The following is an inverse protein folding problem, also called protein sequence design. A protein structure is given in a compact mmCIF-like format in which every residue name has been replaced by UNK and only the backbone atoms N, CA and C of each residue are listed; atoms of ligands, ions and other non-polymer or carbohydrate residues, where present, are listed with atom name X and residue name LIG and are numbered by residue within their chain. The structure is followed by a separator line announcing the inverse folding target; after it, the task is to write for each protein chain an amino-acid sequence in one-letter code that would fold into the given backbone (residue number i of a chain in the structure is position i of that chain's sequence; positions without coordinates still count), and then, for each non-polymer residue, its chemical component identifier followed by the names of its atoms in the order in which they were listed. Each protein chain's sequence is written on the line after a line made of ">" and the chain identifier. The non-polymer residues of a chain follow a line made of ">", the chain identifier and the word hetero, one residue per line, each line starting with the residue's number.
data_IF_558551218270
#
_entry.id   IF_558551218270
#
_cell.length_a   1.000
_cell.length_b   1.000
_cell.length_c   1.000
_cell.angle_alpha   90.00
_cell.angle_beta   90.00
_cell.angle_gamma   90.00
#
_symmetry.space_group_name_H-M   'P 1'
#
loop_
_entity.id
_entity.type
_entity.pdbx_description
1 polymer ?
#
# COMPACT_ATOMS: atom_id res chain seq x y z
N UNK A 1 43.53 -4.57 13.32
CA UNK A 1 43.29 -5.57 12.22
C UNK A 1 41.94 -6.18 12.72
N UNK A 2 40.74 -5.64 11.82
CA UNK A 2 39.12 -5.70 12.35
C UNK A 2 39.11 -7.10 11.71
N UNK A 3 38.85 -8.48 12.28
CA UNK A 3 38.99 -9.48 11.80
C UNK A 3 37.67 -10.02 10.91
N UNK A 4 37.48 -10.68 9.99
CA UNK A 4 35.99 -10.71 9.28
C UNK A 4 35.72 -11.81 9.93
N UNK A 5 34.71 -12.17 10.06
CA UNK A 5 33.63 -13.60 10.95
C UNK A 5 32.92 -13.64 9.82
N UNK A 6 33.49 -14.88 8.71
CA UNK A 6 32.63 -15.72 7.98
C UNK A 6 32.79 -16.69 8.58
N UNK A 7 31.53 -17.19 9.24
CA UNK A 7 31.12 -18.46 9.44
C UNK A 7 29.56 -18.26 10.01
N UNK A 8 28.85 -18.72 9.11
CA UNK A 8 27.44 -18.58 9.26
C UNK A 8 27.05 -20.05 9.85
N UNK A 9 26.95 -20.36 10.86
CA UNK A 9 26.77 -21.96 11.34
C UNK A 9 25.66 -22.25 10.18
N UNK A 10 25.93 -23.18 9.23
CA UNK A 10 24.47 -24.03 8.33
C UNK A 10 23.50 -23.45 9.32
N UNK A 11 22.83 -22.86 8.97
CA UNK A 11 21.64 -22.72 9.53
C UNK A 11 20.73 -23.76 10.28
N UNK A 12 20.46 -24.40 11.81
CA UNK A 12 20.27 -25.36 11.86
C UNK A 12 18.68 -25.80 11.16
N UNK A 13 18.26 -26.58 10.62
CA UNK A 13 17.13 -27.50 10.36
C UNK A 13 16.30 -26.94 11.21
N UNK A 14 16.33 -26.73 11.94
CA UNK A 14 15.23 -26.50 13.30
C UNK A 14 14.60 -25.01 12.87
N UNK A 15 16.02 -24.00 12.64
CA UNK A 15 15.22 -22.92 12.25
C UNK A 15 14.39 -22.95 11.28
N UNK A 16 14.86 -23.85 9.95
CA UNK A 16 13.15 -23.67 8.88
C UNK A 16 11.70 -24.02 9.69
N UNK A 17 12.27 -25.04 10.83
CA UNK A 17 10.76 -25.45 11.19
C UNK A 17 9.56 -24.20 11.65
N UNK A 18 10.62 -23.18 12.57
CA UNK A 18 10.35 -22.16 13.11
C UNK A 18 9.85 -20.91 12.21
N UNK A 19 10.11 -20.89 11.11
CA UNK A 19 9.57 -20.14 9.97
C UNK A 19 8.67 -21.00 9.11
N UNK A 20 8.26 -22.00 9.30
CA UNK A 20 7.55 -22.18 8.30
C UNK A 20 5.93 -22.63 9.19
N UNK A 21 6.41 -22.22 11.35
CA UNK A 21 5.51 -22.53 11.50
C UNK A 21 5.02 -20.96 11.89
N UNK A 22 5.62 -20.14 11.59
CA UNK A 22 5.29 -18.70 11.58
C UNK A 22 4.87 -18.15 10.11
N UNK A 23 4.90 -18.56 9.39
CA UNK A 23 4.39 -18.87 7.77
C UNK A 23 2.66 -19.21 7.93
N UNK A 24 2.86 -20.13 8.26
CA UNK A 24 1.53 -20.95 8.14
C UNK A 24 0.77 -20.10 9.22
N UNK A 25 0.91 -19.92 10.64
CA UNK A 25 0.12 -19.10 11.48
C UNK A 25 -0.01 -17.29 11.01
N UNK A 26 0.36 -16.88 9.45
CA UNK A 26 0.14 -15.88 9.39
C UNK A 26 -0.48 -15.79 7.92
N UNK A 27 -0.57 -16.95 7.24
CA UNK A 27 -1.34 -17.56 5.61
C UNK A 27 -2.73 -16.94 6.17
N UNK A 28 -3.60 -17.40 7.50
CA UNK A 28 -5.56 -17.23 7.59
C UNK A 28 -5.09 -15.63 7.57
N UNK A 29 -4.78 -14.38 7.75
CA UNK A 29 -4.71 -12.96 8.19
C UNK A 29 -4.44 -12.66 6.67
N UNK A 30 -3.53 -12.86 6.40
CA UNK A 30 -3.18 -12.44 5.23
C UNK A 30 -3.89 -12.74 3.66
N UNK A 31 -5.03 -11.44 3.31
CA UNK A 31 -5.90 -11.96 2.15
C UNK A 31 -5.66 -10.86 1.18
N UNK A 32 -5.40 -9.52 1.50
CA UNK A 32 -5.07 -8.48 0.61
C UNK A 32 -3.80 -8.61 0.18
N UNK A 33 -2.85 -8.95 0.77
CA UNK A 33 -1.46 -9.06 -0.09
C UNK A 33 -1.33 -10.00 -0.47
N UNK A 34 -2.38 -10.94 -1.15
CA UNK A 34 -2.12 -12.01 -2.21
C UNK A 34 -3.06 -12.29 -3.36
N UNK A 35 -4.02 -10.95 -3.06
CA UNK A 35 -4.30 -10.51 -4.64
C UNK A 35 -3.51 -9.33 -5.11
N UNK A 36 -2.87 -8.70 -4.80
CA UNK A 36 -2.12 -7.53 -5.13
C UNK A 36 -0.98 -8.33 -6.14
N UNK A 37 -0.61 -7.58 -7.30
CA UNK A 37 0.51 -7.47 -8.30
C UNK A 37 1.71 -7.00 -7.61
N UNK A 38 2.58 -8.10 -6.78
CA UNK A 38 3.50 -7.15 -6.28
C UNK A 38 4.78 -7.19 -7.39
N UNK A 39 5.23 -6.08 -7.47
CA UNK A 39 6.33 -5.78 -8.17
C UNK A 39 7.78 -5.39 -6.97
N UNK A 40 8.51 -6.24 -7.61
CA UNK A 40 10.08 -6.28 -6.60
C UNK A 40 10.61 -5.21 -7.08
N UNK A 41 11.30 -4.84 -5.95
CA UNK A 41 12.24 -3.58 -5.77
C UNK A 41 13.45 -4.13 -6.36
N UNK A 42 14.52 -3.93 -7.48
CA UNK A 42 16.08 -4.06 -7.35
C UNK A 42 16.53 -4.17 -6.48
N UNK A 43 17.58 -4.83 -6.12
CA UNK A 43 18.79 -4.83 -4.80
C UNK A 43 19.81 -3.70 -5.41
N UNK A 44 20.08 -2.81 -4.53
CA UNK A 44 21.09 -2.02 -4.25
C UNK A 44 20.04 -0.85 -5.11
N UNK A 45 19.30 -0.48 -5.06
CA UNK A 45 18.35 0.48 -5.56
C UNK A 45 18.37 1.74 -4.23
N UNK A 46 17.70 2.64 -4.71
CA UNK A 46 16.68 3.86 -3.84
C UNK A 46 15.76 2.96 -3.03
N UNK A 47 15.35 3.71 -1.83
CA UNK A 47 13.91 2.84 -1.22
C UNK A 47 12.52 3.06 -2.06
N UNK A 48 12.80 4.36 -2.59
CA UNK A 48 11.95 5.01 -3.85
C UNK A 48 11.28 3.84 -4.66
N UNK A 49 10.42 3.90 -4.93
CA UNK A 49 10.14 3.57 -6.70
C UNK A 49 8.67 4.16 -7.31
N UNK A 50 8.57 4.55 -8.05
CA UNK A 50 7.95 5.41 -8.93
C UNK A 50 6.66 4.86 -10.03
N UNK A 51 5.96 4.90 -9.64
CA UNK A 51 4.90 3.84 -10.75
C UNK A 51 4.55 4.98 -11.93
N UNK A 52 4.33 4.80 -12.79
CA UNK A 52 4.05 5.89 -13.87
C UNK A 52 2.54 5.69 -14.59
N UNK A 53 1.23 6.27 -15.01
CA UNK A 53 0.32 5.69 -15.45
C UNK A 53 -0.09 6.79 -16.73
N UNK A 54 -0.30 6.57 -17.64
CA UNK A 54 -1.01 7.51 -18.49
C UNK A 54 -2.78 8.46 -17.88
N UNK A 55 -2.65 9.46 -17.79
CA UNK A 55 -3.42 10.28 -17.42
C UNK A 55 -4.63 10.45 -18.85
N UNK A 56 -5.77 10.25 -18.07
CA UNK A 56 -7.00 10.28 -18.93
C UNK A 56 -7.45 11.36 -19.94
N UNK A 57 -7.59 11.52 -20.96
CA UNK A 57 -7.99 12.97 -22.04
C UNK A 57 -8.13 14.12 -21.38
N UNK A 58 -6.69 15.48 -21.94
CA UNK A 58 -7.29 15.93 -21.42
C UNK A 58 -7.79 16.49 -19.56
N UNK A 59 -7.17 15.44 -18.98
CA UNK A 59 -7.82 15.45 -17.88
C UNK A 59 -6.94 16.76 -16.72
N UNK A 60 -7.34 17.45 -15.68
CA UNK A 60 -6.80 18.37 -14.39
C UNK A 60 -6.46 17.57 -13.37
N UNK A 61 -5.04 17.89 -12.91
CA UNK A 61 -4.47 17.23 -11.88
C UNK A 61 -5.29 18.21 -10.14
N UNK A 62 -6.42 17.78 -9.55
CA UNK A 62 -6.45 19.04 -8.73
C UNK A 62 -5.48 18.64 -7.35
N UNK A 63 -5.74 19.84 -7.44
CA UNK A 63 -4.99 20.47 -6.16
C UNK A 63 -5.49 19.85 -4.69
N UNK A 64 -6.75 19.86 -4.71
CA UNK A 64 -7.27 19.72 -3.65
C UNK A 64 -8.96 19.20 -4.00
N UNK A 65 -9.00 17.81 -3.02
CA UNK A 65 -9.82 16.64 -2.81
C UNK A 65 -11.21 17.68 -3.14
N UNK A 66 -11.61 18.67 -2.64
CA UNK A 66 -12.53 19.27 -2.25
C UNK A 66 -13.23 19.72 -3.42
N UNK A 67 -12.30 19.77 -4.66
CA UNK A 67 -13.33 20.46 -5.80
C UNK A 67 -13.36 19.68 -6.71
N UNK A 68 -13.27 18.42 -6.64
CA UNK A 68 -13.49 17.57 -7.42
C UNK A 68 -12.80 16.28 -7.81
N UNK A 69 -13.14 15.05 -8.28
CA UNK A 69 -12.14 14.03 -8.35
C UNK A 69 -11.14 14.47 -9.47
N UNK A 70 -9.60 14.16 -8.80
CA UNK A 70 -8.38 14.38 -9.48
C UNK A 70 -8.09 13.19 -11.04
N UNK A 71 -7.75 13.45 -11.83
CA UNK A 71 -7.98 12.67 -13.09
C UNK A 71 -9.01 12.25 -13.58
N UNK A 72 -10.26 13.01 -13.74
CA UNK A 72 -11.61 12.71 -14.64
C UNK A 72 -11.12 13.36 -16.26
N UNK A 73 -11.66 12.41 -16.98
CA UNK A 73 -11.67 13.15 -18.39
C UNK A 73 -12.35 14.26 -18.47
N UNK A 74 -11.82 15.02 -19.47
CA UNK A 74 -12.57 16.75 -19.52
C UNK A 74 -13.05 16.81 -21.21
N UNK A 75 -13.76 16.22 -21.63
CA UNK A 75 -13.90 15.93 -23.24
C UNK A 75 -15.17 17.30 -23.13
N UNK A 76 -15.37 18.37 -23.75
CA UNK A 76 -16.25 19.24 -24.95
C UNK A 76 -16.29 18.35 -25.84
N UNK A 77 -17.58 18.45 -26.59
CA UNK A 77 -17.72 18.02 -27.59
C UNK A 77 -17.43 19.40 -28.94
N UNK A 78 -17.56 20.39 -28.56
CA UNK A 78 -17.54 21.58 -29.31
C UNK A 78 -15.85 21.80 -29.96
N UNK A 79 -14.88 20.98 -28.57
CA UNK A 79 -13.76 21.28 -29.40
C UNK A 79 -12.89 20.01 -30.37
N UNK A 80 -13.93 19.09 -30.78
CA UNK A 80 -13.79 18.01 -31.92
C UNK A 80 -14.59 18.41 -33.28
N UNK A 81 -15.07 19.79 -33.20
CA UNK A 81 -15.68 20.35 -34.28
C UNK A 81 -14.52 20.56 -35.38
N UNK A 82 -15.12 20.20 -36.70
CA UNK A 82 -13.73 20.62 -37.53
C UNK A 82 -14.00 21.44 -38.62
N UNK A 83 -13.72 22.49 -39.14
CA UNK A 83 -14.06 23.21 -40.36
C UNK A 83 -13.40 22.90 -41.45
N UNK A 84 -13.90 23.33 -42.83
CA UNK A 84 -13.12 22.75 -43.89
C UNK A 84 -12.22 24.03 -44.02
N UNK A 85 -10.76 23.60 -45.17
CA UNK A 85 -10.11 24.36 -45.34
C UNK A 85 -8.93 24.62 -44.10
N UNK A 86 -9.16 24.22 -42.70
CA UNK A 86 -8.46 24.29 -41.86
C UNK A 86 -7.80 22.84 -40.83
N UNK A 87 -6.07 22.75 -40.83
CA UNK A 87 -6.02 21.45 -40.17
C UNK A 87 -6.22 21.36 -38.73
N UNK A 88 -7.29 20.31 -38.20
CA UNK A 88 -7.55 20.42 -36.65
C UNK A 88 -5.90 20.50 -35.40
N UNK A 89 -6.22 20.99 -34.46
CA UNK A 89 -5.62 21.22 -33.46
C UNK A 89 -5.28 20.04 -32.82
N UNK A 90 -3.60 19.02 -32.81
CA UNK A 90 -3.21 18.02 -32.62
C UNK A 90 -3.10 18.06 -31.09
N UNK A 91 -4.36 17.11 -30.29
CA UNK A 91 -4.32 16.39 -28.76
C UNK A 91 -3.05 16.09 -27.83
N UNK A 92 -2.56 16.19 -26.78
CA UNK A 92 -1.22 15.49 -26.25
C UNK A 92 -1.63 14.67 -25.10
N UNK A 93 -0.61 14.27 -24.54
CA UNK A 93 -1.12 13.02 -23.83
C UNK A 93 -0.07 13.71 -22.58
N UNK A 94 -0.73 13.22 -21.32
CA UNK A 94 -0.10 13.75 -19.81
C UNK A 94 0.09 12.42 -18.95
N UNK A 95 0.90 12.26 -17.96
CA UNK A 95 1.22 11.38 -17.54
C UNK A 95 1.32 11.71 -15.68
N UNK A 96 0.74 10.85 -15.31
CA UNK A 96 1.12 11.18 -13.21
C UNK A 96 2.23 9.84 -12.37
N UNK A 97 2.81 10.37 -11.78
CA UNK A 97 3.43 9.52 -11.59
C UNK A 97 3.22 9.21 -9.44
N UNK A 98 3.32 8.03 -9.66
CA UNK A 98 2.44 7.47 -8.13
C UNK A 98 3.97 7.32 -7.33
N UNK A 99 4.52 8.00 -6.50
CA UNK A 99 5.41 7.29 -5.52
C UNK A 99 5.27 6.00 -4.61
N UNK A 100 6.00 5.06 -3.93
CA UNK A 100 6.02 4.48 -2.99
C UNK A 100 7.29 3.99 -2.38
N UNK A 101 7.14 3.94 -1.12
CA UNK A 101 8.57 4.71 -0.09
C UNK A 101 8.52 2.38 0.43
N UNK A 102 9.64 2.22 0.14
CA UNK A 102 9.81 0.86 1.16
C UNK A 102 10.19 1.09 2.83
N UNK A 103 9.43 0.22 3.63
CA UNK A 103 9.34 0.38 4.16
C UNK A 103 9.71 -0.95 5.72
N UNK A 104 10.62 -1.04 6.81
CA UNK A 104 10.93 -2.30 7.42
C UNK A 104 9.89 -2.29 8.82
N UNK A 105 9.72 -3.63 8.33
CA UNK A 105 8.74 -3.76 9.71
C UNK A 105 9.66 -4.91 10.54
N UNK A 106 9.76 -4.65 11.53
CA UNK A 106 10.35 -6.30 12.54
C UNK A 106 9.58 -5.87 13.70
N UNK A 107 9.69 -7.21 14.60
CA UNK A 107 8.91 -7.67 15.74
C UNK A 107 9.95 -8.15 16.50
N UNK A 108 10.18 -8.12 18.09
CA UNK A 108 11.18 -8.59 18.35
C UNK A 108 10.76 -9.04 20.15
N UNK A 109 10.41 -10.35 20.43
CA UNK A 109 10.36 -11.06 21.72
C UNK A 109 11.68 -11.28 22.49
N UNK A 110 11.62 -10.49 24.02
CA UNK A 110 12.73 -11.17 24.82
C UNK A 110 12.09 -12.20 25.83
N UNK A 111 13.00 -13.27 25.92
CA UNK A 111 12.33 -14.04 27.35
C UNK A 111 13.99 -14.33 27.98
N UNK A 112 14.12 -14.34 29.19
CA UNK A 112 15.12 -14.87 30.41
C UNK A 112 14.57 -16.06 30.75
N UNK A 113 16.32 -16.98 30.85
CA UNK A 113 17.01 -18.12 30.98
C UNK A 113 16.01 -18.59 32.11
N UNK A 114 15.78 -17.96 33.63
CA UNK A 114 14.73 -18.19 34.37
C UNK A 114 13.48 -18.40 34.12
N UNK A 115 12.95 -17.54 32.87
CA UNK A 115 11.27 -17.57 32.67
C UNK A 115 11.21 -19.55 31.60
N UNK A 116 12.48 -19.63 30.94
CA UNK A 116 12.39 -20.56 29.96
C UNK A 116 12.65 -21.68 30.89
N UNK A 117 12.96 -21.84 32.27
CA UNK A 117 13.57 -22.84 33.15
C UNK A 117 12.73 -23.48 34.04
N UNK A 118 11.88 -21.98 34.79
CA UNK A 118 11.03 -22.08 36.19
C UNK A 118 9.54 -22.30 35.28
N UNK A 119 8.87 -21.49 34.11
CA UNK A 119 7.66 -21.66 33.92
C UNK A 119 7.02 -23.07 33.58
N UNK A 120 6.03 -23.35 33.50
CA UNK A 120 5.09 -24.57 33.26
C UNK A 120 5.45 -24.54 31.60
N UNK A 121 4.99 -23.49 30.46
CA UNK A 121 4.42 -23.29 29.88
C UNK A 121 5.71 -23.23 28.77
N UNK A 122 5.44 -23.28 27.44
CA UNK A 122 6.50 -23.07 26.29
C UNK A 122 6.47 -21.92 26.21
N UNK A 123 7.00 -20.69 26.94
CA UNK A 123 7.69 -19.51 26.61
C UNK A 123 7.75 -18.88 24.80
N UNK A 124 8.88 -19.70 24.84
CA UNK A 124 9.65 -19.88 23.05
C UNK A 124 8.76 -20.36 22.56
N UNK A 125 8.35 -21.57 22.00
CA UNK A 125 7.01 -21.97 21.34
C UNK A 125 5.98 -20.63 20.88
N UNK A 126 5.56 -20.18 22.29
CA UNK A 126 4.59 -19.36 22.10
C UNK A 126 4.80 -17.87 21.56
N UNK A 127 5.88 -17.66 21.87
CA UNK A 127 6.27 -16.04 21.12
C UNK A 127 6.67 -16.42 19.91
N UNK A 128 7.17 -17.70 19.13
CA UNK A 128 7.06 -17.76 17.74
C UNK A 128 5.99 -17.75 16.81
N UNK A 129 4.81 -18.41 17.37
CA UNK A 129 3.93 -18.13 16.63
C UNK A 129 3.24 -16.72 17.10
N UNK A 130 3.13 -16.05 18.03
CA UNK A 130 2.83 -14.69 17.83
C UNK A 130 3.53 -13.73 17.11
N UNK A 131 4.87 -14.40 16.87
CA UNK A 131 5.28 -13.42 15.69
C UNK A 131 5.02 -13.64 14.40
N UNK A 132 4.70 -14.85 14.21
CA UNK A 132 4.19 -14.83 12.74
C UNK A 132 2.65 -14.18 13.01
N UNK A 133 1.77 -14.14 13.59
CA UNK A 133 0.68 -13.59 13.39
C UNK A 133 0.59 -11.95 13.72
N UNK A 134 1.37 -11.19 14.39
CA UNK A 134 1.54 -9.73 14.27
C UNK A 134 1.89 -9.41 13.05
N UNK A 135 3.03 -10.33 12.40
CA UNK A 135 3.72 -9.59 11.54
C UNK A 135 2.68 -10.08 9.84
N UNK A 136 2.09 -10.94 10.12
CA UNK A 136 1.03 -10.88 8.98
C UNK A 136 -0.27 -9.83 9.43
N UNK A 137 -0.46 -9.74 10.44
CA UNK A 137 -1.53 -8.45 10.45
C UNK A 137 -0.99 -7.26 10.46
N UNK A 138 0.16 -7.03 10.74
CA UNK A 138 0.67 -5.76 10.42
C UNK A 138 1.09 -5.74 8.80
N UNK A 139 1.21 -6.17 8.06
CA UNK A 139 1.33 -6.41 6.45
C UNK A 139 0.37 -6.77 6.20
N UNK A 140 -1.27 -7.15 6.55
CA UNK A 140 -2.50 -6.88 6.37
C UNK A 140 -3.36 -5.79 6.66
N UNK A 141 -2.81 -5.00 7.81
CA UNK A 141 -2.79 -3.42 7.82
C UNK A 141 -2.57 -2.47 7.15
N UNK A 142 -1.21 -2.54 6.72
CA UNK A 142 -0.61 -2.17 6.03
C UNK A 142 -0.94 -1.71 4.70
N UNK A 143 -1.51 -2.95 3.64
CA UNK A 143 -2.12 -2.72 2.52
C UNK A 143 -3.29 -1.98 2.74
N UNK A 144 -4.37 -3.14 3.68
CA UNK A 144 -5.37 -2.32 3.85
C UNK A 144 -5.45 -0.90 4.08
N UNK A 145 -4.70 -0.01 4.89
CA UNK A 145 -4.69 1.55 5.04
C UNK A 145 -4.34 2.34 3.71
N UNK A 146 -3.52 1.17 2.36
CA UNK A 146 -3.61 2.17 1.35
C UNK A 146 -4.62 1.40 0.25
N UNK A 147 -5.27 0.68 0.77
CA UNK A 147 -6.63 0.52 -0.69
C UNK A 147 -7.68 1.44 0.08
N UNK A 148 -7.62 1.77 1.51
CA UNK A 148 -8.40 2.60 2.10
C UNK A 148 -8.33 3.96 1.66
N UNK A 149 -7.28 4.44 1.22
CA UNK A 149 -6.68 5.54 0.81
C UNK A 149 -6.78 5.97 -0.37
N UNK A 150 -6.96 4.98 -1.45
CA UNK A 150 -7.20 4.67 -2.82
C UNK A 150 -9.20 4.63 -2.91
N UNK A 151 -9.81 4.77 -1.85
CA UNK A 151 -11.11 4.61 -2.05
C UNK A 151 -11.54 6.04 -2.01
N UNK A 152 -12.01 6.89 -2.69
CA UNK A 152 -12.91 8.51 -2.50
C UNK A 152 -13.46 8.50 -1.23
N UNK A 153 -13.23 9.43 -0.54
CA UNK A 153 -14.16 9.90 0.64
C UNK A 153 -15.40 11.07 0.33
N UNK A 154 -16.15 10.85 -0.48
CA UNK A 154 -17.13 11.71 -0.72
C UNK A 154 -17.78 12.35 0.25
N UNK A 155 -17.45 13.79 0.86
CA UNK A 155 -18.40 14.86 1.03
C UNK A 155 -19.49 15.46 0.22
N UNK A 156 -20.57 15.81 1.06
CA UNK A 156 -21.63 16.71 0.39
C UNK A 156 -21.05 18.57 0.33
N UNK A 157 -20.22 18.93 1.38
CA UNK A 157 -19.36 19.97 1.47
C UNK A 157 -18.19 19.47 2.32
N UNK A 158 -17.49 20.48 2.87
CA UNK A 158 -16.67 20.44 3.74
C UNK A 158 -15.39 19.29 4.10
N UNK A 159 -14.27 19.50 4.92
CA UNK A 159 -13.18 18.84 5.03
C UNK A 159 -12.77 17.74 5.72
N UNK A 160 -13.68 18.01 6.98
CA UNK A 160 -13.74 17.52 8.06
C UNK A 160 -15.07 17.30 8.30
N UNK A 161 -15.50 15.76 9.49
CA UNK A 161 -16.80 15.18 9.49
C UNK A 161 -18.03 16.39 10.01
N UNK A 162 -17.16 17.53 10.61
CA UNK A 162 -17.95 18.62 11.53
C UNK A 162 -18.42 19.59 10.51
N UNK A 163 -17.57 19.57 9.56
CA UNK A 163 -18.10 20.45 8.85
C UNK A 163 -19.17 20.08 7.24
N UNK A 164 -19.80 19.12 7.44
CA UNK A 164 -20.32 18.09 6.46
C UNK A 164 -21.91 17.99 7.08
N UNK A 165 -22.68 19.66 6.67
CA UNK A 165 -23.81 19.88 7.01
C UNK A 165 -25.43 20.17 5.81
N UNK A 166 -24.68 19.75 4.79
CA UNK A 166 -25.46 19.81 3.26
C UNK A 166 -26.13 18.73 3.13
N UNK A 167 -27.18 18.24 2.70
CA UNK A 167 -27.25 17.06 2.13
C UNK A 167 -26.92 16.81 0.90
N UNK A 168 -26.99 15.14 0.55
CA UNK A 168 -25.75 15.10 -0.60
C UNK A 168 -26.70 15.33 -1.80
N UNK A 169 -26.08 15.79 -2.96
CA UNK A 169 -26.42 15.89 -4.24
C UNK A 169 -26.61 14.50 -5.11
N UNK A 170 -27.77 14.58 -6.03
CA UNK A 170 -27.36 13.85 -7.56
C UNK A 170 -26.37 13.33 -8.03
N UNK A 171 -25.83 14.40 -8.36
CA UNK A 171 -24.15 14.92 -9.01
C UNK A 171 -22.96 14.45 -8.00
N UNK A 172 -23.17 14.49 -6.75
CA UNK A 172 -22.18 13.61 -6.16
C UNK A 172 -22.73 12.33 -5.95
N UNK A 173 -23.37 11.74 -5.93
CA UNK A 173 -24.06 10.34 -5.87
C UNK A 173 -23.52 10.10 -7.11
N UNK A 174 -23.82 10.26 -8.40
CA UNK A 174 -23.52 9.99 -9.74
C UNK A 174 -21.49 10.30 -9.91
N UNK A 175 -20.98 10.53 -8.79
CA UNK A 175 -19.55 10.61 -9.25
C UNK A 175 -18.93 9.46 -8.23
N UNK A 176 -19.34 9.06 -7.80
CA UNK A 176 -18.89 7.55 -6.66
C UNK A 176 -18.54 6.41 -7.61
#
# INVERSE_FOLDING_TARGET
>A
MTMNKYSTPTASRNLIRAEMKMLQHAEPIMVLGSFGDQKVQPLRKTDTVVFRRLRPFNSTVESNPADGYSETPSITPANFITAEGTTPTANTISFTDVSVTLEQYAILFQFSSKTELMYEDDIPANMALQTGETLGEVAEITCYGQVKAGSSVIYSNGTTRVGVNTALSLNKLRSA
#
